data_IF_325217660572
#
_entry.id   IF_325217660572
#
_cell.length_a   1.000
_cell.length_b   1.000
_cell.length_c   1.000
_cell.angle_alpha   90.00
_cell.angle_beta   90.00
_cell.angle_gamma   90.00
#
_symmetry.space_group_name_H-M   'P 1'
#
loop_
_entity.id
_entity.type
_entity.pdbx_description
1 polymer ?
#
# COMPACT_ATOMS: atom_id res chain seq x y z
N UNK A 1 4.90 23.66 -34.13
CA UNK A 1 5.03 23.07 -32.94
C UNK A 1 4.90 23.88 -31.39
N UNK A 2 3.69 24.61 -31.18
CA UNK A 2 4.04 24.76 -29.60
C UNK A 2 4.24 24.24 -28.50
N UNK A 3 5.40 24.33 -27.82
CA UNK A 3 5.78 23.49 -26.87
C UNK A 3 4.70 24.07 -25.67
N UNK A 4 3.74 23.12 -25.14
CA UNK A 4 2.98 23.01 -24.09
C UNK A 4 3.73 23.56 -22.47
N UNK A 5 3.71 24.42 -22.17
CA UNK A 5 4.73 25.34 -21.18
C UNK A 5 4.32 24.23 -19.71
N UNK A 6 5.56 23.74 -19.24
CA UNK A 6 5.60 22.99 -18.28
C UNK A 6 5.34 24.20 -17.18
N UNK A 7 3.82 23.58 -16.58
CA UNK A 7 3.69 24.20 -15.33
C UNK A 7 4.43 24.34 -13.86
N UNK A 8 5.39 25.47 -13.94
CA UNK A 8 6.23 25.73 -12.86
C UNK A 8 5.86 25.90 -11.09
N UNK A 9 6.13 24.75 -11.06
CA UNK A 9 5.24 24.31 -9.22
C UNK A 9 5.58 25.17 -8.69
N UNK A 10 4.81 25.51 -7.45
CA UNK A 10 4.55 26.27 -6.34
C UNK A 10 6.02 26.15 -5.46
N UNK A 11 6.92 27.32 -5.04
CA UNK A 11 8.33 27.23 -4.55
C UNK A 11 8.09 26.85 -2.78
N UNK A 12 8.69 26.01 -2.14
CA UNK A 12 8.66 25.96 -0.89
C UNK A 12 9.17 27.10 0.23
N UNK A 13 7.71 27.61 0.83
CA UNK A 13 8.75 28.70 1.84
C UNK A 13 9.52 28.06 2.56
N UNK A 14 9.88 29.52 3.16
CA UNK A 14 11.28 28.62 4.61
C UNK A 14 10.28 28.15 5.30
N UNK A 15 9.65 28.41 5.69
CA UNK A 15 8.67 27.43 6.81
C UNK A 15 8.70 25.81 6.20
N UNK A 16 8.55 25.49 5.00
CA UNK A 16 8.61 24.51 4.75
C UNK A 16 10.04 23.79 4.17
N UNK A 17 11.16 24.65 3.90
CA UNK A 17 12.05 24.26 3.71
C UNK A 17 13.00 23.98 5.05
N UNK A 18 12.80 24.30 6.05
CA UNK A 18 13.13 23.93 7.77
C UNK A 18 12.67 22.77 7.82
N UNK A 19 11.76 22.34 7.60
CA UNK A 19 10.81 20.90 8.02
C UNK A 19 11.47 19.87 7.10
N UNK A 20 11.42 20.61 6.08
CA UNK A 20 12.42 19.38 4.78
C UNK A 20 13.99 18.84 5.46
N UNK A 21 14.24 20.34 5.91
CA UNK A 21 15.65 20.14 6.05
C UNK A 21 16.01 18.82 7.28
N UNK A 22 15.19 19.03 8.61
CA UNK A 22 14.94 18.19 9.55
C UNK A 22 14.47 17.05 8.80
N UNK A 23 13.77 16.57 7.99
CA UNK A 23 14.17 14.81 7.29
C UNK A 23 15.12 14.47 6.09
N UNK A 24 15.96 15.51 5.81
CA UNK A 24 16.82 15.49 5.34
C UNK A 24 18.09 14.98 5.99
N UNK A 25 17.87 16.13 7.68
CA UNK A 25 19.12 15.38 8.19
C UNK A 25 18.56 14.28 9.16
N UNK A 26 17.72 13.91 9.53
CA UNK A 26 17.57 12.56 9.80
C UNK A 26 17.79 11.42 8.98
N UNK A 27 17.56 11.47 7.70
CA UNK A 27 17.93 10.05 6.53
C UNK A 27 19.55 10.25 6.70
N UNK A 28 19.87 11.31 6.43
CA UNK A 28 21.29 11.25 6.60
C UNK A 28 22.29 10.57 8.18
N UNK A 29 21.68 11.41 9.07
CA UNK A 29 22.03 10.53 10.25
C UNK A 29 21.90 9.25 10.27
N UNK A 30 20.75 8.77 9.79
CA UNK A 30 20.44 7.27 9.24
C UNK A 30 21.35 6.42 8.86
N UNK A 31 21.07 7.07 7.33
CA UNK A 31 21.29 6.28 6.50
C UNK A 31 23.17 6.13 6.01
N UNK A 32 23.87 7.26 6.01
CA UNK A 32 24.93 7.48 5.75
C UNK A 32 26.06 6.66 6.30
N UNK A 33 25.46 6.83 8.06
CA UNK A 33 26.56 5.28 8.69
C UNK A 33 26.60 4.30 8.07
N UNK A 34 25.31 3.74 8.28
CA UNK A 34 24.86 2.08 7.67
C UNK A 34 25.58 2.21 6.06
N UNK A 35 25.82 3.38 5.36
CA UNK A 35 26.14 3.34 3.77
C UNK A 35 27.98 2.56 4.13
N UNK A 36 28.38 4.04 5.13
CA UNK A 36 29.77 4.22 5.31
C UNK A 36 30.48 2.96 5.74
N UNK A 37 29.89 1.82 6.66
CA UNK A 37 30.13 0.75 7.47
C UNK A 37 29.70 -0.11 6.07
N UNK A 38 28.96 -0.49 5.85
CA UNK A 38 29.00 -1.67 4.56
C UNK A 38 30.34 -1.58 3.32
N UNK A 39 30.51 0.14 3.15
CA UNK A 39 31.88 0.13 2.24
C UNK A 39 33.03 -0.17 2.87
N UNK A 40 32.98 -0.19 4.48
CA UNK A 40 34.46 -0.33 5.02
C UNK A 40 35.49 0.73 5.28
N UNK A 41 34.85 1.91 4.86
CA UNK A 41 35.77 2.60 4.80
C UNK A 41 35.15 4.70 4.49
N UNK A 42 34.40 4.63 6.33
CA UNK A 42 33.95 5.33 6.38
C UNK A 42 34.69 7.05 6.38
N UNK A 43 36.08 7.15 6.66
CA UNK A 43 36.78 8.04 6.44
C UNK A 43 36.72 8.83 5.01
N UNK A 44 37.04 7.64 4.07
CA UNK A 44 37.08 7.75 2.66
C UNK A 44 35.80 8.78 1.70
N UNK A 45 34.70 7.90 2.43
CA UNK A 45 33.38 8.48 2.19
C UNK A 45 33.44 10.29 3.01
N UNK A 46 33.59 10.66 3.98
CA UNK A 46 33.51 11.62 4.37
C UNK A 46 34.48 12.81 2.41
N UNK A 47 35.62 12.03 2.74
CA UNK A 47 36.69 12.98 2.06
C UNK A 47 36.08 13.31 0.00
N UNK A 48 35.21 12.04 0.56
CA UNK A 48 34.41 12.13 -0.99
C UNK A 48 33.30 12.96 -1.24
N UNK A 49 32.86 13.78 -0.30
CA UNK A 49 31.62 14.61 -0.43
C UNK A 49 32.52 16.05 -0.26
N UNK A 50 33.71 15.99 -0.01
CA UNK A 50 34.40 17.30 0.19
C UNK A 50 34.15 17.99 -0.82
N UNK A 51 33.90 19.57 -0.70
CA UNK A 51 33.90 20.24 -1.82
C UNK A 51 32.83 19.76 -3.21
N UNK A 52 32.37 18.87 -2.99
CA UNK A 52 31.48 18.12 -3.91
C UNK A 52 29.89 18.40 -3.41
N UNK A 53 29.29 19.15 -2.91
CA UNK A 53 27.99 19.19 -2.24
C UNK A 53 27.04 19.54 -3.89
N UNK A 54 27.44 20.12 -4.95
CA UNK A 54 26.44 20.63 -5.86
C UNK A 54 26.45 19.49 -7.08
N UNK A 55 27.85 18.22 -6.55
CA UNK A 55 27.41 17.55 -7.74
C UNK A 55 26.91 16.16 -7.17
N UNK A 56 26.95 16.02 -5.70
CA UNK A 56 25.76 15.15 -4.78
C UNK A 56 24.53 15.73 -5.05
N UNK A 57 24.15 17.14 -5.07
CA UNK A 57 22.85 17.65 -5.27
C UNK A 57 22.00 16.81 -6.77
N UNK A 58 23.06 16.86 -7.11
CA UNK A 58 22.41 16.78 -9.10
C UNK A 58 22.22 14.86 -8.95
N UNK A 59 22.79 14.11 -8.33
CA UNK A 59 22.44 12.93 -8.17
C UNK A 59 21.27 12.21 -6.99
N UNK A 60 21.21 13.36 -6.44
CA UNK A 60 19.79 13.20 -5.24
C UNK A 60 18.76 13.66 -5.57
N UNK A 61 18.67 14.66 -6.63
CA UNK A 61 17.11 15.12 -7.01
C UNK A 61 16.37 14.11 -7.86
N UNK A 62 16.90 13.13 -8.80
CA UNK A 62 16.31 12.17 -9.09
C UNK A 62 16.23 11.29 -8.28
N UNK A 63 16.66 10.73 -7.20
CA UNK A 63 16.22 9.89 -6.76
C UNK A 63 15.25 10.50 -5.36
N UNK A 64 15.53 11.96 -4.80
CA UNK A 64 14.34 12.24 -4.01
C UNK A 64 12.95 12.18 -5.39
N UNK A 65 13.37 12.92 -6.04
CA UNK A 65 11.67 12.90 -7.10
C UNK A 65 10.81 11.30 -6.88
N UNK A 66 12.05 10.31 -7.05
CA UNK A 66 11.70 9.10 -7.00
C UNK A 66 10.88 8.83 -5.92
N UNK A 67 11.39 8.82 -4.24
CA UNK A 67 10.74 9.18 -2.87
C UNK A 67 9.87 9.63 -3.00
N UNK A 68 9.77 10.65 -3.41
CA UNK A 68 8.83 11.68 -2.93
C UNK A 68 7.18 11.30 -3.94
N UNK A 69 7.83 10.84 -5.32
CA UNK A 69 6.71 10.25 -5.31
C UNK A 69 6.21 9.23 -5.11
N UNK A 70 6.69 7.98 -4.70
CA UNK A 70 6.52 6.61 -4.35
C UNK A 70 5.69 7.24 -2.88
N UNK A 71 6.13 8.44 -1.78
CA UNK A 71 5.29 8.31 -1.04
C UNK A 71 4.24 9.25 -1.14
N UNK A 72 4.13 9.93 -2.21
CA UNK A 72 2.50 10.75 -2.65
C UNK A 72 1.67 9.71 -3.31
N UNK A 73 2.23 8.46 -3.71
CA UNK A 73 0.92 7.81 -4.32
C UNK A 73 0.39 6.78 -3.20
N UNK A 74 0.97 6.51 -2.35
CA UNK A 74 -0.12 5.97 -0.94
C UNK A 74 -0.82 7.35 -0.74
N UNK A 75 -1.88 7.88 -0.33
CA UNK A 75 -2.84 8.88 0.55
C UNK A 75 -3.37 7.96 1.58
N UNK A 76 -2.73 8.13 3.00
CA UNK A 76 -3.25 7.75 4.05
C UNK A 76 -4.65 8.71 4.23
N UNK A 77 -6.05 7.60 4.53
CA UNK A 77 -7.36 8.15 4.22
C UNK A 77 -7.25 8.02 6.15
N UNK A 78 -7.65 6.75 6.89
CA UNK A 78 -7.98 6.57 7.92
C UNK A 78 -7.00 5.14 8.30
N UNK A 79 -7.52 4.93 9.70
CA UNK A 79 -7.27 3.56 10.19
C UNK A 79 -8.64 2.67 10.98
N UNK A 80 -8.99 1.42 10.52
CA UNK A 80 -9.94 0.46 10.65
C UNK A 80 -9.57 -0.37 11.95
N UNK A 81 -10.41 -0.30 12.85
CA UNK A 81 -10.37 -1.82 13.85
C UNK A 81 -12.00 -2.58 13.70
N UNK A 82 -11.86 -3.50 13.31
CA UNK A 82 -13.12 -4.30 14.14
C UNK A 82 -12.72 -5.24 14.69
N UNK A 83 -13.83 -6.04 15.33
CA UNK A 83 -13.56 -7.41 16.53
C UNK A 83 -14.55 -8.62 15.56
N UNK A 84 -14.29 -9.94 15.32
CA UNK A 84 -14.91 -10.52 14.81
C UNK A 84 -15.92 -10.99 15.99
N UNK A 85 -17.48 -11.10 15.94
CA UNK A 85 -18.62 -11.37 16.55
C UNK A 85 -18.77 -12.91 16.74
N UNK A 86 -18.03 -13.43 15.36
CA UNK A 86 -18.37 -15.07 15.43
C UNK A 86 -16.83 -15.57 15.06
N UNK A 87 -16.91 -16.86 15.24
CA UNK A 87 -15.89 -17.43 14.83
C UNK A 87 -15.82 -17.67 12.99
N UNK A 88 -15.05 -17.10 12.57
CA UNK A 88 -14.85 -16.77 10.61
C UNK A 88 -14.38 -18.54 10.37
N UNK A 89 -15.04 -19.40 9.20
CA UNK A 89 -14.67 -20.37 8.62
C UNK A 89 -14.61 -19.95 7.31
N UNK A 90 -13.20 -20.05 7.13
CA UNK A 90 -13.28 -20.05 5.25
C UNK A 90 -13.73 -20.59 4.36
N UNK A 91 -13.22 -21.92 4.41
CA UNK A 91 -14.29 -23.11 3.61
C UNK A 91 -15.66 -22.87 3.32
N UNK A 92 -16.54 -22.71 4.57
CA UNK A 92 -17.58 -22.67 4.60
C UNK A 92 -18.37 -20.94 4.31
N UNK A 93 -18.23 -20.28 4.54
CA UNK A 93 -18.14 -18.78 4.26
C UNK A 93 -18.21 -18.58 2.58
N UNK A 94 -16.94 -18.52 2.18
CA UNK A 94 -16.69 -18.40 0.57
C UNK A 94 -17.71 -19.53 0.00
N UNK A 95 -18.16 -20.73 0.44
CA UNK A 95 -18.44 -21.61 -1.06
C UNK A 95 -19.86 -21.33 -1.10
N UNK A 96 -20.69 -21.05 0.59
CA UNK A 96 -22.50 -21.17 0.61
C UNK A 96 -22.86 -19.32 0.58
N UNK A 97 -21.80 -18.41 0.39
CA UNK A 97 -22.14 -17.32 0.17
C UNK A 97 -23.16 -16.85 -0.51
N UNK A 98 -24.45 -16.70 -0.59
CA UNK A 98 -25.10 -15.97 -1.50
C UNK A 98 -24.48 -14.43 -2.34
N UNK A 99 -24.47 -13.83 -3.47
CA UNK A 99 -23.86 -12.79 -4.30
C UNK A 99 -21.99 -12.50 -4.03
N UNK A 100 -21.72 -13.61 -3.78
CA UNK A 100 -20.58 -13.55 -3.87
C UNK A 100 -19.67 -14.55 -5.03
N UNK A 101 -19.03 -14.05 -5.62
CA UNK A 101 -18.03 -14.56 -6.72
C UNK A 101 -16.46 -14.48 -6.36
N UNK A 102 -16.36 -15.82 -6.39
CA UNK A 102 -14.80 -16.16 -6.03
C UNK A 102 -14.20 -16.94 -7.24
N UNK A 103 -13.34 -15.40 -7.19
CA UNK A 103 -12.72 -16.25 -8.35
C UNK A 103 -11.61 -17.44 -8.56
N UNK A 104 -10.89 -17.96 -9.30
CA UNK A 104 -9.91 -19.22 -9.28
C UNK A 104 -8.72 -18.78 -8.82
N UNK A 105 -8.11 -17.74 -8.64
CA UNK A 105 -7.05 -17.01 -8.10
C UNK A 105 -7.37 -17.36 -6.30
N UNK A 106 -8.34 -16.60 -6.31
CA UNK A 106 -8.49 -16.57 -4.27
C UNK A 106 -8.72 -18.13 -4.16
N UNK A 107 -9.48 -18.72 -4.31
CA UNK A 107 -9.93 -20.49 -4.43
C UNK A 107 -8.75 -21.26 -4.36
N UNK A 108 -7.60 -20.82 -5.21
CA UNK A 108 -6.33 -21.34 -5.81
C UNK A 108 -5.14 -21.48 -4.41
N UNK A 109 -5.26 -19.88 -4.31
CA UNK A 109 -3.43 -19.46 -3.86
C UNK A 109 -4.25 -18.87 -2.10
N UNK A 110 -5.40 -18.75 -2.17
CA UNK A 110 -5.23 -18.31 -0.15
C UNK A 110 -6.34 -18.89 0.41
N UNK A 111 -7.54 -19.58 -0.30
CA UNK A 111 -8.60 -20.13 0.45
C UNK A 111 -7.79 -21.67 1.02
N UNK A 112 -7.12 -22.53 -0.01
CA UNK A 112 -6.52 -23.82 0.74
C UNK A 112 -5.70 -23.51 2.51
N UNK A 113 -5.06 -22.49 2.54
CA UNK A 113 -3.92 -21.78 3.43
C UNK A 113 -5.01 -21.22 4.34
N UNK A 114 -5.94 -20.07 4.21
CA UNK A 114 -6.50 -19.97 5.20
C UNK A 114 -7.18 -20.77 6.47
N UNK A 115 -7.33 -20.69 7.82
CA UNK A 115 -7.66 -20.97 9.01
C UNK A 115 -8.81 -20.63 9.34
N UNK A 116 -9.54 -21.49 10.13
CA UNK A 116 -10.32 -20.85 11.15
C UNK A 116 -10.00 -19.61 12.00
N UNK A 117 -10.87 -18.86 12.73
CA UNK A 117 -10.75 -17.30 13.10
C UNK A 117 -11.36 -17.45 14.11
N UNK A 118 -11.21 -17.24 15.69
CA UNK A 118 -12.06 -17.41 16.37
C UNK A 118 -12.76 -15.86 16.91
N UNK A 119 -13.62 -16.26 17.40
CA UNK A 119 -14.49 -14.71 18.11
C UNK A 119 -13.77 -14.29 18.83
N UNK A 120 -13.64 -12.75 18.39
CA UNK A 120 -13.11 -11.88 19.75
C UNK A 120 -11.77 -11.58 18.99
N UNK A 121 -11.55 -12.44 18.11
CA UNK A 121 -10.19 -12.08 17.24
C UNK A 121 -10.59 -10.13 16.66
N UNK A 122 -9.54 -9.59 17.11
CA UNK A 122 -9.55 -8.24 16.26
C UNK A 122 -8.55 -7.91 15.61
N UNK A 123 -8.72 -6.88 14.11
CA UNK A 123 -7.44 -6.55 13.46
C UNK A 123 -8.03 -4.85 13.15
N UNK A 124 -6.80 -4.44 13.43
CA UNK A 124 -6.71 -3.04 13.21
C UNK A 124 -5.67 -3.08 11.73
N UNK A 125 -5.71 -2.11 10.71
CA UNK A 125 -5.72 -1.47 9.64
C UNK A 125 -5.30 -0.18 9.50
N UNK A 126 -4.54 0.39 8.60
CA UNK A 126 -4.47 1.48 8.47
C UNK A 126 -4.63 1.20 6.85
N UNK A 127 -5.89 2.22 6.29
CA UNK A 127 -6.75 2.47 4.84
C UNK A 127 -5.86 3.43 3.62
N UNK A 128 -5.25 3.18 2.65
CA UNK A 128 -4.69 4.14 2.06
C UNK A 128 -5.32 4.18 0.79
N UNK A 129 -5.03 5.33 -0.46
CA UNK A 129 -5.71 5.50 -1.28
C UNK A 129 -4.53 5.34 -2.44
N UNK A 130 -4.26 4.62 -3.38
CA UNK A 130 -3.73 4.65 -4.63
C UNK A 130 -4.10 6.10 -5.16
N UNK A 131 -3.19 7.26 -5.27
CA UNK A 131 -3.49 8.54 -5.99
C UNK A 131 -2.35 8.40 -7.22
N UNK A 132 -1.92 8.00 -8.28
CA UNK A 132 -1.52 7.75 -9.54
C UNK A 132 -1.81 8.74 -10.18
N UNK A 133 -0.59 10.08 -10.62
CA UNK A 133 -1.42 11.10 -11.53
C UNK A 133 -1.55 10.65 -13.19
N UNK A 134 -2.97 11.04 -13.49
CA UNK A 134 -4.12 10.34 -14.97
C UNK A 134 -3.07 9.56 -16.03
N UNK A 135 -1.89 10.08 -15.68
CA UNK A 135 -0.97 9.87 -17.16
C UNK A 135 -0.35 8.68 -17.13
N UNK A 136 -0.30 7.67 -16.06
CA UNK A 136 0.62 6.56 -15.51
C UNK A 136 -0.31 5.31 -15.61
N UNK A 137 0.44 4.08 -16.29
CA UNK A 137 -0.36 2.73 -16.38
C UNK A 137 -0.33 2.13 -15.42
N UNK A 138 -0.76 3.09 -14.22
CA UNK A 138 -1.03 2.28 -12.39
C UNK A 138 0.20 1.70 -11.80
N UNK A 139 0.69 1.80 -11.04
CA UNK A 139 1.27 1.14 -9.99
C UNK A 139 1.38 -0.26 -9.83
N UNK A 140 2.48 -1.18 -10.00
CA UNK A 140 3.12 -1.83 -9.90
C UNK A 140 2.79 -2.42 -8.04
N UNK A 141 2.84 -3.69 -7.84
CA UNK A 141 2.83 -4.08 -6.56
C UNK A 141 4.25 -3.69 -5.65
N UNK A 142 4.99 -3.96 -6.37
CA UNK A 142 6.54 -3.42 -5.61
C UNK A 142 6.85 -2.10 -5.36
N UNK A 143 6.01 -0.87 -6.08
CA UNK A 143 6.23 -0.09 -5.79
C UNK A 143 5.02 0.55 -4.66
N UNK A 144 3.85 -0.28 -4.66
CA UNK A 144 2.94 -0.19 -3.57
C UNK A 144 3.25 -0.59 -2.11
N UNK A 145 4.06 -1.60 -2.27
CA UNK A 145 4.48 -2.36 -0.93
C UNK A 145 5.82 -1.35 -0.32
N UNK A 146 6.84 -0.47 -1.40
CA UNK A 146 8.02 0.04 -0.94
C UNK A 146 7.29 1.43 -0.38
N UNK A 147 5.94 1.58 -0.64
CA UNK A 147 5.16 3.18 0.25
C UNK A 147 4.50 2.20 1.39
N UNK A 148 4.06 1.41 1.92
CA UNK A 148 3.51 0.62 3.12
C UNK A 148 4.75 0.33 4.13
N UNK A 149 4.38 0.03 5.12
CA UNK A 149 4.92 -0.33 6.32
C UNK A 149 6.24 -1.67 5.83
N UNK A 150 7.32 -1.96 7.03
CA UNK A 150 7.74 -3.55 6.53
C UNK A 150 7.09 -4.78 7.06
N UNK A 151 6.18 -4.18 7.82
CA UNK A 151 4.70 -5.29 8.05
C UNK A 151 3.39 -5.70 7.43
N UNK A 152 3.20 -4.65 6.35
CA UNK A 152 1.92 -4.52 5.85
C UNK A 152 1.46 -5.92 5.16
N UNK A 153 1.66 -7.16 5.79
CA UNK A 153 1.54 -8.87 5.09
C UNK A 153 0.88 -9.47 5.97
N UNK A 154 -0.89 -9.36 5.73
CA UNK A 154 -1.56 -10.24 6.82
C UNK A 154 -1.38 -11.45 6.17
N UNK A 155 -1.40 -12.62 6.89
CA UNK A 155 -1.62 -13.78 6.77
C UNK A 155 -3.02 -14.28 6.23
N UNK A 156 -3.48 -15.11 5.24
CA UNK A 156 -4.44 -15.58 4.60
C UNK A 156 -5.83 -15.69 5.80
N UNK A 157 -5.54 -16.21 6.07
CA UNK A 157 -7.09 -16.22 7.76
C UNK A 157 -7.21 -15.00 7.56
N UNK A 158 -6.54 -14.07 8.43
CA UNK A 158 -6.78 -12.52 8.85
C UNK A 158 -7.46 -11.75 7.03
N UNK A 159 -6.98 -12.40 5.92
CA UNK A 159 -7.41 -11.46 4.76
C UNK A 159 -8.86 -12.31 4.61
N UNK A 160 -9.30 -13.75 4.60
CA UNK A 160 -10.72 -14.36 4.40
C UNK A 160 -11.09 -13.64 5.67
N UNK A 161 -10.69 -13.43 6.87
CA UNK A 161 -11.70 -13.12 7.95
C UNK A 161 -11.97 -11.45 7.72
N UNK A 162 -11.18 -10.45 6.87
CA UNK A 162 -11.62 -9.21 6.77
C UNK A 162 -12.31 -8.83 5.23
N UNK A 163 -11.95 -9.77 4.77
CA UNK A 163 -13.06 -9.49 3.01
C UNK A 163 -14.65 -9.79 4.26
N UNK A 164 -14.48 -11.15 4.81
CA UNK A 164 -15.81 -11.87 4.99
C UNK A 164 -16.72 -10.67 6.29
N UNK A 165 -16.31 -10.01 7.06
CA UNK A 165 -16.36 -9.00 7.58
C UNK A 165 -17.03 -7.93 6.93
N UNK A 166 -16.22 -7.57 6.20
CA UNK A 166 -16.84 -6.57 4.69
C UNK A 166 -17.85 -7.03 4.25
N UNK A 167 -18.21 -7.92 3.58
CA UNK A 167 -19.05 -8.92 3.41
C UNK A 167 -20.52 -8.90 3.91
N UNK A 168 -20.25 -9.25 5.54
CA UNK A 168 -21.35 -9.29 6.09
C UNK A 168 -21.58 -7.92 7.20
N UNK A 169 -20.95 -7.05 7.12
CA UNK A 169 -21.31 -5.49 7.74
C UNK A 169 -22.06 -4.86 5.78
N UNK A 170 -21.72 -4.99 4.89
CA UNK A 170 -21.99 -4.29 3.93
C UNK A 170 -22.57 -5.66 2.81
N UNK A 171 -23.31 -6.31 3.38
CA UNK A 171 -24.31 -7.59 2.37
C UNK A 171 -24.61 -7.41 0.73
N UNK A 172 -24.75 -6.14 0.55
CA UNK A 172 -25.03 -5.34 -0.59
C UNK A 172 -24.38 -4.42 -1.31
N UNK A 173 -23.43 -4.57 -0.73
CA UNK A 173 -21.97 -3.70 -1.31
C UNK A 173 -22.49 -2.55 -1.33
N UNK A 174 -23.24 -1.97 -0.26
CA UNK A 174 -24.14 -0.55 0.11
C UNK A 174 -23.02 0.76 0.91
N UNK A 175 -23.15 1.67 1.30
CA UNK A 175 -21.92 2.72 2.21
C UNK A 175 -22.01 2.33 3.18
N UNK A 176 -20.75 2.16 3.49
CA UNK A 176 -20.42 1.88 5.09
C UNK A 176 -18.98 1.98 5.21
N UNK A 177 -18.57 1.68 6.13
CA UNK A 177 -17.11 1.69 7.00
C UNK A 177 -16.19 0.99 6.06
N UNK A 178 -16.45 0.02 5.46
CA UNK A 178 -15.55 -0.59 4.09
C UNK A 178 -16.16 0.42 2.72
N UNK A 179 -14.62 0.76 2.19
CA UNK A 179 -15.24 1.61 1.25
C UNK A 179 -15.58 1.07 -0.35
N UNK A 180 -16.41 0.45 -0.25
CA UNK A 180 -16.76 -0.67 -1.67
C UNK A 180 -17.91 0.14 -2.82
N UNK A 181 -18.31 1.64 -2.47
CA UNK A 181 -18.50 2.49 -3.16
C UNK A 181 -17.80 3.37 -4.06
N UNK A 182 -17.68 3.08 -5.69
CA UNK A 182 -16.52 4.04 -6.00
C UNK A 182 -15.06 4.14 -5.80
N UNK A 183 -14.87 2.61 -4.98
CA UNK A 183 -13.79 2.11 -5.82
C UNK A 183 -13.37 0.99 -6.33
N UNK A 184 -12.50 0.58 -7.21
CA UNK A 184 -11.99 -0.36 -7.98
C UNK A 184 -12.25 -1.78 -7.47
N UNK A 185 -10.63 -1.40 -6.30
CA UNK A 185 -10.48 -2.81 -5.58
C UNK A 185 -10.06 -2.21 -4.45
N UNK A 186 -10.00 -3.12 -3.29
CA UNK A 186 -9.40 -2.90 -2.05
C UNK A 186 -8.70 -4.04 -2.16
N UNK A 187 -7.42 -4.22 -1.84
CA UNK A 187 -6.03 -5.00 -2.01
C UNK A 187 -5.09 -4.86 -0.45
N UNK A 188 -5.09 -6.08 -0.46
CA UNK A 188 -5.05 -6.80 0.76
C UNK A 188 -3.16 -7.27 0.18
N UNK A 189 -2.31 -7.71 0.94
CA UNK A 189 -0.99 -8.54 0.10
C UNK A 189 -0.88 -9.56 1.93
N UNK A 190 -0.89 -10.33 1.27
CA UNK A 190 0.18 -11.32 1.89
C UNK A 190 1.28 -11.69 1.54
N UNK A 191 2.13 -12.88 2.15
CA UNK A 191 3.82 -13.02 1.72
C UNK A 191 3.67 -13.45 0.23
N UNK A 192 2.76 -13.99 -0.38
CA UNK A 192 2.48 -15.02 -1.62
C UNK A 192 1.57 -14.39 -2.63
N UNK A 193 0.68 -13.76 -2.74
CA UNK A 193 -0.06 -13.35 -3.03
C UNK A 193 -0.48 -11.32 -2.67
N UNK A 194 -1.17 -11.19 -3.76
CA UNK A 194 -2.02 -9.85 -4.09
C UNK A 194 -3.56 -10.48 -4.05
N UNK A 195 -4.46 -9.87 -2.95
CA UNK A 195 -5.58 -10.35 -2.83
C UNK A 195 -6.49 -8.96 -3.01
N UNK A 196 -7.47 -9.21 -4.29
CA UNK A 196 -8.32 -7.51 -4.45
C UNK A 196 -9.71 -8.24 -3.95
N UNK A 197 -10.39 -7.25 -3.30
CA UNK A 197 -11.76 -7.53 -3.67
C UNK A 197 -12.65 -6.12 -3.68
N UNK A 198 -14.21 -6.53 -4.35
CA UNK A 198 -14.66 -5.22 -4.65
C UNK A 198 -16.30 -5.76 -4.76
N UNK A 199 -17.28 -4.27 -4.96
CA UNK A 199 -18.30 -5.13 -4.97
C UNK A 199 -18.95 -3.92 -6.32
N UNK A 200 -20.08 -3.94 -6.75
CA UNK A 200 -20.75 -3.39 -7.86
C UNK A 200 -22.48 -2.83 -7.09
N UNK A 201 -23.00 -3.55 -6.04
CA UNK A 201 -24.18 -2.86 -5.33
C UNK A 201 -25.05 -4.58 -5.85
N UNK A 202 -24.49 -5.16 -6.81
CA UNK A 202 -25.24 -6.81 -6.48
C UNK A 202 -24.56 -7.51 -6.08
N UNK A 203 -23.61 -7.74 -6.59
CA UNK A 203 -22.20 -8.64 -6.18
C UNK A 203 -21.17 -8.61 -5.35
N UNK A 204 -20.38 -9.33 -5.01
CA UNK A 204 -18.78 -9.52 -4.68
C UNK A 204 -17.78 -10.16 -4.99
N UNK A 205 -16.74 -9.85 -5.52
CA UNK A 205 -15.97 -10.15 -6.15
C UNK A 205 -14.49 -10.04 -5.19
N UNK A 206 -13.94 -11.07 -5.01
CA UNK A 206 -13.06 -12.17 -4.69
C UNK A 206 -11.96 -12.44 -5.54
N UNK A 207 -10.73 -11.92 -5.87
CA UNK A 207 -9.71 -12.72 -6.58
C UNK A 207 -8.43 -12.92 -5.83
N UNK A 208 -7.68 -13.24 -6.19
CA UNK A 208 -6.32 -13.37 -5.83
C UNK A 208 -4.83 -13.25 -7.37
N UNK A 209 -3.76 -13.37 -6.85
CA UNK A 209 -2.71 -13.12 -8.01
C UNK A 209 -1.57 -13.11 -7.69
N UNK A 210 -0.40 -14.33 -8.14
CA UNK A 210 0.96 -14.26 -7.32
C UNK A 210 1.39 -12.43 -7.35
N UNK A 211 1.87 -11.92 -6.96
CA UNK A 211 2.66 -10.70 -6.96
C UNK A 211 3.43 -10.29 -8.32
N UNK A 212 3.06 -8.84 -8.43
CA UNK A 212 3.70 -8.32 -9.58
C UNK A 212 3.44 -8.60 -11.23
N UNK A 213 2.17 -8.90 -11.19
CA UNK A 213 1.62 -9.87 -12.39
C UNK A 213 0.54 -8.29 -12.94
N UNK A 214 0.12 -7.59 -12.19
CA UNK A 214 -1.41 -6.93 -12.44
C UNK A 214 -0.20 -5.29 -12.18
N UNK A 215 -1.22 -4.07 -12.43
CA UNK A 215 -0.93 -2.86 -12.32
C UNK A 215 -2.48 -2.21 -11.60
N UNK A 216 -1.87 -1.53 -10.60
CA UNK A 216 -2.96 -0.81 -9.92
C UNK A 216 -3.16 0.45 -9.94
N UNK A 217 -4.27 1.43 -10.81
CA UNK A 217 -4.53 2.76 -10.93
C UNK A 217 -5.23 3.46 -9.50
N UNK A 218 -5.20 4.85 -9.86
CA UNK A 218 -6.34 5.59 -9.06
C UNK A 218 -7.59 4.85 -8.68
N UNK A 219 -7.74 5.48 -7.43
CA UNK A 219 -9.59 4.86 -7.20
C UNK A 219 -8.68 3.08 -6.36
N UNK A 220 -8.10 2.73 -6.08
CA UNK A 220 -7.77 0.94 -5.57
C UNK A 220 -7.50 1.74 -4.49
N UNK A 221 -7.70 1.15 -3.53
CA UNK A 221 -7.60 1.01 -1.78
C UNK A 221 -6.45 0.26 -1.52
N UNK A 222 -5.88 0.53 -0.55
CA UNK A 222 -4.57 -0.78 0.02
C UNK A 222 -5.13 -0.65 1.59
N UNK A 223 -5.42 -1.90 1.88
CA UNK A 223 -5.76 -2.51 3.76
C UNK A 223 -3.95 -2.56 4.02
N UNK A 224 -3.32 -2.34 4.56
CA UNK A 224 -2.23 -2.73 5.81
C UNK A 224 -2.22 -2.98 6.98
N UNK A 225 -1.80 -3.40 7.69
CA UNK A 225 -1.80 -3.91 9.22
C UNK A 225 -1.15 -2.79 9.89
N UNK A 226 -2.25 -2.09 11.25
CA UNK A 226 -1.81 -0.93 11.47
C UNK A 226 -0.63 -1.34 12.47
N UNK A 227 -0.01 -0.01 12.88
CA UNK A 227 1.09 0.06 13.67
C UNK A 227 1.00 0.20 14.94
#
# INVERSE_FOLDING_TARGET
>A
MKGTPMKNGTPFNLGQLVKLQNFLNIGVATVLPIVAARLGKPQAVLKAFDGKGAVFARHLEPVLEQVIKSMLLLVPLKSLKFTLSARHEPSSFYKSRERLSVCDGFAKLVLPNAKPVEAGTTFEFDVSEIRTPQWENGMRDEEIEDSLNEEHFFDDSSVCAIIAEAITKQPRCEPGEFPVHNVRHILLYTRTSLVAFAGDGCEWYVNAWPRNVCTHGTGCWVLSPAK
#
